data_IF_131810331439
#
_entry.id   IF_131810331439
#
_cell.length_a   1.000
_cell.length_b   1.000
_cell.length_c   1.000
_cell.angle_alpha   90.00
_cell.angle_beta   90.00
_cell.angle_gamma   90.00
#
_symmetry.space_group_name_H-M   'P 1'
#
loop_
_entity.id
_entity.type
_entity.pdbx_description
1 polymer ?
#
# COMPACT_ATOMS: atom_id res chain seq x y z
N UNK A 1 -11.18 42.76 -4.67
CA UNK A 1 -11.63 41.48 -5.59
C UNK A 1 -10.38 40.71 -5.51
N UNK A 2 -10.14 39.95 -4.86
CA UNK A 2 -9.21 38.65 -5.32
C UNK A 2 -9.27 37.96 -5.56
N UNK A 3 -8.57 37.52 -6.86
CA UNK A 3 -8.66 36.71 -8.02
C UNK A 3 -7.89 35.51 -7.24
N UNK A 4 -7.73 34.83 -5.87
CA UNK A 4 -7.42 33.49 -6.05
C UNK A 4 -7.35 32.68 -7.52
N UNK A 5 -6.28 32.71 -8.15
CA UNK A 5 -5.94 32.00 -9.15
C UNK A 5 -5.67 30.48 -8.77
N UNK A 6 -6.60 29.83 -9.31
CA UNK A 6 -6.97 28.68 -8.89
C UNK A 6 -5.73 27.66 -10.26
N UNK A 7 -4.24 27.11 -9.24
CA UNK A 7 -3.13 26.85 -10.35
C UNK A 7 -2.36 25.56 -8.97
N UNK A 8 -3.69 25.13 -8.52
CA UNK A 8 -3.38 24.10 -7.83
C UNK A 8 -3.69 22.47 -7.98
N UNK A 9 -4.28 22.72 -9.42
CA UNK A 9 -4.53 21.64 -10.19
C UNK A 9 -3.81 20.90 -11.09
N UNK A 10 -3.66 19.62 -10.71
CA UNK A 10 -2.74 18.76 -11.38
C UNK A 10 -0.91 18.34 -10.82
N UNK A 11 -0.63 18.17 -9.93
CA UNK A 11 0.02 17.00 -9.88
C UNK A 11 -0.08 15.59 -10.01
N UNK A 12 -0.58 15.40 -11.45
CA UNK A 12 -0.29 14.00 -11.95
C UNK A 12 1.11 13.40 -11.21
N UNK A 13 0.94 12.91 -10.10
CA UNK A 13 2.39 11.92 -9.83
C UNK A 13 2.04 10.67 -10.15
N UNK A 14 2.55 10.78 -11.19
CA UNK A 14 3.20 9.65 -12.02
C UNK A 14 3.68 8.90 -11.12
N UNK A 15 3.46 7.64 -10.80
CA UNK A 15 4.11 7.86 -9.33
C UNK A 15 5.00 6.57 -10.01
N UNK A 16 6.06 6.90 -9.99
CA UNK A 16 7.82 6.34 -10.48
C UNK A 16 7.53 4.84 -9.97
N UNK A 17 7.89 4.03 -10.87
CA UNK A 17 8.25 2.44 -10.10
C UNK A 17 9.02 2.71 -9.53
N UNK A 18 10.27 3.31 -9.21
CA UNK A 18 11.65 3.23 -8.94
C UNK A 18 10.83 3.93 -7.24
N UNK A 19 9.97 4.56 -7.06
CA UNK A 19 9.72 5.38 -5.57
C UNK A 19 8.86 4.27 -5.12
N UNK A 20 8.30 3.27 -5.77
CA UNK A 20 7.57 2.28 -4.78
C UNK A 20 8.09 1.58 -4.30
N UNK A 21 9.30 0.50 -5.53
CA UNK A 21 10.11 -0.20 -5.35
C UNK A 21 10.64 0.08 -4.07
N UNK A 22 11.53 1.36 -3.79
CA UNK A 22 12.33 1.83 -2.77
C UNK A 22 11.49 1.40 -1.30
N UNK A 23 10.39 0.96 -1.43
CA UNK A 23 9.52 0.84 0.39
C UNK A 23 9.38 -0.80 0.68
N UNK A 24 9.93 -1.60 -0.89
CA UNK A 24 10.03 -3.00 -0.47
C UNK A 24 11.08 -3.29 0.36
N UNK A 25 12.54 -3.04 -0.36
CA UNK A 25 13.44 -2.61 -0.14
C UNK A 25 13.41 -2.78 1.87
N UNK A 26 13.40 -1.95 2.49
CA UNK A 26 13.23 -1.60 4.02
C UNK A 26 12.58 -2.97 4.40
N UNK A 27 11.86 -2.97 4.13
CA UNK A 27 10.95 -4.60 4.54
C UNK A 27 11.13 -5.81 5.04
N UNK A 28 12.10 -6.00 3.67
CA UNK A 28 12.80 -7.16 3.68
C UNK A 28 14.26 -7.12 4.39
N UNK A 29 15.06 -6.10 4.41
CA UNK A 29 15.84 -5.69 5.29
C UNK A 29 15.46 -6.20 6.79
N UNK A 30 14.33 -5.76 7.31
CA UNK A 30 13.78 -5.28 8.33
C UNK A 30 13.26 -6.92 8.75
N UNK A 31 13.01 -8.03 7.97
CA UNK A 31 12.35 -9.28 8.04
C UNK A 31 13.78 -10.00 8.35
N UNK A 32 14.95 -9.94 7.41
CA UNK A 32 16.47 -10.57 7.50
C UNK A 32 16.79 -9.98 8.96
N UNK A 33 16.65 -8.78 9.90
CA UNK A 33 17.03 -7.95 10.87
C UNK A 33 16.58 -9.03 12.12
N UNK A 34 14.96 -9.25 11.93
CA UNK A 34 14.41 -9.96 12.52
C UNK A 34 14.48 -11.43 12.86
N UNK A 35 15.11 -11.83 12.10
CA UNK A 35 15.36 -13.17 11.94
C UNK A 35 16.84 -13.70 12.29
N UNK A 36 17.82 -12.22 12.24
CA UNK A 36 19.27 -12.45 12.65
C UNK A 36 19.23 -12.26 14.24
N UNK A 37 17.62 -11.17 14.85
CA UNK A 37 17.97 -11.27 15.85
C UNK A 37 16.63 -12.74 16.83
N UNK A 38 16.73 -14.02 16.37
CA UNK A 38 16.29 -14.82 16.66
C UNK A 38 14.61 -14.99 16.87
N UNK A 39 14.50 -13.58 15.72
CA UNK A 39 12.43 -13.80 15.58
C UNK A 39 11.68 -13.95 14.46
N UNK A 40 11.28 -15.36 14.04
CA UNK A 40 10.58 -15.21 13.18
C UNK A 40 9.30 -14.70 12.75
N UNK A 41 9.47 -13.97 11.84
CA UNK A 41 8.07 -13.04 11.64
C UNK A 41 7.00 -14.33 11.24
N UNK A 42 5.97 -13.99 11.25
CA UNK A 42 5.00 -14.92 11.46
C UNK A 42 3.89 -14.48 10.48
N UNK A 43 4.01 -13.34 9.32
CA UNK A 43 3.01 -12.91 8.46
C UNK A 43 3.49 -11.52 7.98
N UNK A 44 2.80 -11.12 7.23
CA UNK A 44 3.21 -10.27 6.54
C UNK A 44 2.08 -9.28 6.57
N UNK A 45 1.52 -7.36 6.63
CA UNK A 45 0.47 -6.91 6.35
C UNK A 45 0.95 -6.10 5.30
N UNK A 46 0.16 -5.68 4.18
CA UNK A 46 -0.05 -4.80 3.29
C UNK A 46 -0.72 -3.98 3.60
N UNK A 47 -0.59 -2.24 4.09
CA UNK A 47 -1.67 -1.74 4.08
C UNK A 47 -1.94 -0.56 2.76
N UNK A 48 -3.32 -0.13 2.95
CA UNK A 48 -3.48 0.50 1.56
C UNK A 48 -3.42 0.44 0.68
N UNK A 49 -3.71 -0.91 0.13
CA UNK A 49 -3.46 -1.41 -1.25
C UNK A 49 -5.02 -1.29 -1.68
N UNK A 50 -5.42 -0.72 -2.88
CA UNK A 50 -6.16 -0.46 -4.30
C UNK A 50 -6.41 -1.87 -4.63
N UNK A 51 -5.48 -2.76 -4.33
CA UNK A 51 -6.31 -4.23 -4.70
C UNK A 51 -6.92 -5.14 -4.31
N UNK A 52 -7.33 -4.46 -3.43
CA UNK A 52 -8.73 -5.08 -2.46
C UNK A 52 -10.13 -4.00 -2.45
N UNK A 53 -9.65 -3.03 -3.81
CA UNK A 53 -10.68 -2.01 -3.75
C UNK A 53 -11.70 -2.36 -4.63
N UNK A 54 -13.04 -2.26 -4.93
CA UNK A 54 -14.02 -2.26 -6.25
C UNK A 54 -13.94 -1.16 -7.17
N UNK A 55 -12.85 -0.99 -7.82
CA UNK A 55 -12.79 0.58 -8.17
C UNK A 55 -12.85 0.46 -10.05
N UNK A 56 -13.49 1.40 -10.74
CA UNK A 56 -13.44 1.75 -12.13
C UNK A 56 -12.12 2.27 -12.69
N UNK A 57 -11.99 3.56 -11.81
CA UNK A 57 -11.02 4.63 -12.17
C UNK A 57 -9.49 4.14 -12.93
N UNK A 58 -9.65 4.37 -14.33
CA UNK A 58 -8.39 3.51 -14.87
C UNK A 58 -7.02 4.10 -13.98
N UNK A 59 -6.82 5.30 -13.39
CA UNK A 59 -5.04 5.48 -13.17
C UNK A 59 -4.78 4.42 -12.16
N UNK A 60 -6.18 4.61 -10.79
CA UNK A 60 -5.90 3.43 -9.70
C UNK A 60 -5.85 2.08 -10.16
N UNK A 61 -6.64 1.71 -11.45
CA UNK A 61 -6.34 0.49 -12.38
C UNK A 61 -5.18 -0.17 -12.72
N UNK A 62 -4.35 1.04 -12.73
CA UNK A 62 -2.72 1.05 -13.32
C UNK A 62 -1.78 0.78 -11.82
N UNK A 63 -2.40 1.60 -10.83
CA UNK A 63 -2.29 1.21 -9.40
C UNK A 63 -2.10 -0.36 -9.08
N UNK A 64 -3.39 -0.84 -9.25
CA UNK A 64 -3.97 -2.40 -8.60
C UNK A 64 -2.63 -3.18 -9.50
N UNK A 65 -2.06 -2.76 -10.86
CA UNK A 65 -1.65 -3.90 -11.33
C UNK A 65 -0.14 -3.86 -10.92
N UNK A 66 0.47 -2.78 -10.47
CA UNK A 66 1.86 -2.39 -10.14
C UNK A 66 1.90 -3.06 -8.50
N UNK A 67 0.91 -2.96 -7.54
CA UNK A 67 1.01 -3.59 -6.68
C UNK A 67 0.59 -5.10 -6.72
N UNK A 68 -0.30 -5.63 -7.39
CA UNK A 68 -0.16 -6.92 -7.88
C UNK A 68 1.09 -7.90 -7.84
N UNK A 69 1.93 -7.33 -8.62
CA UNK A 69 3.63 -7.61 -8.53
C UNK A 69 4.50 -8.08 -7.56
N UNK A 70 4.27 -7.04 -6.63
CA UNK A 70 5.04 -7.09 -5.34
C UNK A 70 3.71 -7.49 -4.38
N UNK A 71 2.87 -8.01 -4.13
CA UNK A 71 1.76 -8.92 -3.32
C UNK A 71 2.50 -10.29 -3.85
N UNK A 72 2.64 -10.80 -5.38
CA UNK A 72 2.81 -11.85 -5.69
C UNK A 72 4.08 -11.98 -5.39
N UNK A 73 5.00 -11.23 -5.29
CA UNK A 73 6.60 -11.47 -5.01
C UNK A 73 7.11 -11.85 -3.33
N UNK A 74 6.02 -11.35 -2.34
CA UNK A 74 5.64 -11.48 -1.00
C UNK A 74 4.87 -12.43 -0.74
N UNK A 75 4.21 -13.23 -1.47
CA UNK A 75 3.76 -14.62 -1.34
C UNK A 75 4.35 -15.87 -1.87
N UNK A 76 5.22 -15.43 -2.75
CA UNK A 76 6.29 -16.47 -3.47
C UNK A 76 7.42 -16.81 -2.45
N UNK A 77 7.71 -15.61 -1.86
CA UNK A 77 9.05 -15.74 -1.98
C UNK A 77 9.43 -15.37 0.21
N UNK A 78 8.61 -14.48 0.70
CA UNK A 78 9.07 -13.91 2.00
C UNK A 78 7.71 -14.30 2.91
N UNK A 79 6.68 -14.50 2.89
CA UNK A 79 5.56 -14.72 3.33
C UNK A 79 4.85 -16.07 3.14
N UNK A 80 4.44 -16.51 4.42
CA UNK A 80 3.43 -17.48 4.59
C UNK A 80 2.43 -17.46 4.71
N UNK A 81 2.17 -16.28 5.69
CA UNK A 81 0.62 -15.60 5.62
C UNK A 81 0.61 -14.51 5.01
N UNK A 82 -0.34 -13.62 4.28
CA UNK A 82 -0.37 -12.43 4.27
C UNK A 82 -1.49 -11.47 4.56
N UNK A 83 -1.62 -10.19 5.21
CA UNK A 83 -2.91 -9.23 4.75
C UNK A 83 -3.10 -8.74 3.98
N UNK A 84 -4.13 -8.39 3.49
CA UNK A 84 -3.72 -7.10 2.58
C UNK A 84 -5.26 -6.20 2.91
N UNK A 85 -4.92 -5.08 3.89
CA UNK A 85 -6.14 -4.24 4.18
C UNK A 85 -5.79 -3.21 2.82
N UNK A 86 -7.53 -2.41 2.36
CA UNK A 86 -7.79 -2.20 1.80
C UNK A 86 -7.64 -0.54 1.70
N UNK A 87 -7.47 0.46 0.93
CA UNK A 87 -7.42 1.92 0.86
C UNK A 87 -8.63 2.37 1.22
N UNK A 88 -8.75 3.06 2.16
CA UNK A 88 -10.04 4.08 2.43
C UNK A 88 -10.02 5.29 2.34
N UNK A 89 -10.75 6.16 1.85
CA UNK A 89 -10.99 7.75 1.52
C UNK A 89 -10.80 8.11 2.54
N UNK A 90 -11.63 7.96 3.69
CA UNK A 90 -12.12 8.43 4.89
C UNK A 90 -10.49 8.20 5.39
N UNK A 91 -10.32 9.29 6.53
CA UNK A 91 -9.20 9.20 7.25
C UNK A 91 -10.00 8.19 8.57
N UNK A 92 -9.54 6.86 8.83
CA UNK A 92 -9.70 6.23 10.23
C UNK A 92 -9.47 6.62 11.46
N UNK A 93 -10.21 7.52 11.89
CA UNK A 93 -10.25 8.02 13.56
C UNK A 93 -11.26 7.14 14.04
N UNK A 94 -10.96 6.72 15.20
CA UNK A 94 -11.74 5.65 16.18
C UNK A 94 -11.96 4.90 16.14
N UNK A 95 -12.59 3.89 17.10
CA UNK A 95 -12.71 2.57 16.65
C UNK A 95 -13.78 1.80 16.03
N UNK A 96 -14.51 3.51 16.01
CA UNK A 96 -16.45 3.01 14.67
C UNK A 96 -15.41 2.70 13.02
N UNK A 97 -14.40 3.97 13.09
CA UNK A 97 -13.88 3.95 11.88
C UNK A 97 -13.14 2.53 11.18
N UNK A 98 -12.53 1.50 12.27
CA UNK A 98 -11.88 0.57 11.58
C UNK A 98 -12.93 -0.53 11.17
N UNK A 99 -14.10 -0.29 11.22
CA UNK A 99 -15.14 -1.14 10.77
C UNK A 99 -15.25 -1.51 9.26
N UNK A 100 -14.49 -0.56 8.53
CA UNK A 100 -14.04 -0.48 7.10
C UNK A 100 -13.13 -1.38 6.48
N UNK A 101 -12.30 -1.75 8.01
CA UNK A 101 -11.18 -2.71 7.43
C UNK A 101 -11.86 -3.97 7.34
N UNK A 102 -12.48 -4.47 8.16
CA UNK A 102 -13.31 -5.77 8.12
C UNK A 102 -13.74 -6.55 7.41
N UNK A 103 -13.10 -7.02 6.29
CA UNK A 103 -13.18 -7.62 5.41
C UNK A 103 -12.71 -8.59 5.01
#
# INVERSE_FOLDING_TARGET
>A
MEKINDQAAVEHRNTNPAKVLKIYDPAMCMQDDLRRAGIEPHGWIVNRCFAVTDTEDPALRAKIMDELVYIEEILVRHARRIVVSPWVAEELRGIESFRHLRK
#
